data_IF_323748810510
#
_entry.id   IF_323748810510
#
_cell.length_a   1.000
_cell.length_b   1.000
_cell.length_c   1.000
_cell.angle_alpha   90.00
_cell.angle_beta   90.00
_cell.angle_gamma   90.00
#
_symmetry.space_group_name_H-M   'P 1'
#
loop_
_entity.id
_entity.type
_entity.pdbx_description
1 polymer ?
#
# COMPACT_ATOMS: atom_id res chain seq x y z
N UNK A 1 -10.01 1.08 -48.34
CA UNK A 1 -9.33 -0.46 -47.86
C UNK A 1 -9.42 -1.06 -46.75
N UNK A 2 -10.70 -1.20 -46.27
CA UNK A 2 -11.08 -2.21 -45.02
C UNK A 2 -11.10 -3.72 -45.03
N UNK A 3 -9.80 -3.65 -43.97
CA UNK A 3 -9.73 -5.54 -43.85
C UNK A 3 -10.35 -5.73 -42.37
N UNK A 4 -11.43 -6.35 -42.19
CA UNK A 4 -11.85 -6.94 -41.34
C UNK A 4 -11.54 -8.40 -41.28
N UNK A 5 -11.18 -9.09 -39.72
CA UNK A 5 -10.22 -10.17 -39.92
C UNK A 5 -11.41 -10.93 -38.72
N UNK A 6 -12.08 -11.72 -39.16
CA UNK A 6 -13.07 -12.64 -38.08
C UNK A 6 -12.59 -13.87 -38.05
N UNK A 7 -12.05 -14.45 -36.68
CA UNK A 7 -12.26 -15.90 -36.28
C UNK A 7 -13.45 -16.28 -35.97
N UNK A 8 -14.05 -17.00 -36.66
CA UNK A 8 -14.96 -18.39 -36.04
C UNK A 8 -13.89 -19.66 -35.36
N UNK A 9 -14.07 -20.44 -34.60
CA UNK A 9 -13.95 -21.48 -34.06
C UNK A 9 -14.91 -21.87 -33.03
N UNK A 10 -15.27 -23.38 -33.57
CA UNK A 10 -16.36 -23.91 -33.16
C UNK A 10 -15.89 -25.62 -33.01
N UNK A 11 -16.71 -25.99 -31.53
CA UNK A 11 -17.19 -27.33 -30.81
C UNK A 11 -16.06 -27.91 -29.94
N UNK A 12 -15.95 -28.49 -28.81
CA UNK A 12 -16.76 -29.25 -28.85
C UNK A 12 -16.48 -30.31 -27.41
N UNK A 13 -17.92 -30.31 -26.66
CA UNK A 13 -18.02 -31.69 -25.52
C UNK A 13 -18.44 -31.52 -24.23
N UNK A 14 -19.73 -31.15 -23.62
CA UNK A 14 -20.18 -31.21 -22.59
C UNK A 14 -19.82 -32.71 -22.40
N UNK A 15 -18.97 -32.93 -21.45
CA UNK A 15 -19.28 -34.35 -20.75
C UNK A 15 -20.25 -34.29 -19.75
N UNK A 16 -21.40 -35.15 -19.18
CA UNK A 16 -21.84 -34.95 -17.89
C UNK A 16 -21.39 -36.56 -17.51
N UNK A 17 -20.59 -37.09 -16.40
CA UNK A 17 -20.86 -38.14 -15.79
C UNK A 17 -21.13 -37.87 -14.02
N UNK A 18 -21.96 -38.47 -14.14
CA UNK A 18 -23.14 -38.25 -12.66
C UNK A 18 -21.81 -39.53 -12.30
N UNK A 19 -20.89 -39.54 -10.67
CA UNK A 19 -21.06 -40.49 -9.40
C UNK A 19 -21.35 -39.66 -8.37
N UNK A 20 -22.47 -40.56 -7.71
CA UNK A 20 -22.56 -40.13 -6.41
C UNK A 20 -21.65 -40.51 -5.65
N UNK A 21 -20.64 -40.30 -5.04
CA UNK A 21 -20.54 -40.85 -3.34
C UNK A 21 -20.03 -39.38 -2.57
N UNK A 22 -21.19 -39.93 -1.44
CA UNK A 22 -20.63 -39.14 -0.50
C UNK A 22 -19.27 -38.81 0.63
N UNK A 23 -18.45 -37.56 0.76
CA UNK A 23 -17.52 -37.50 1.29
C UNK A 23 -17.61 -36.22 2.40
N UNK A 24 -17.63 -35.54 3.50
CA UNK A 24 -18.03 -34.78 4.12
C UNK A 24 -16.62 -34.40 4.06
N UNK A 25 -15.92 -32.96 3.72
CA UNK A 25 -15.01 -32.64 4.22
C UNK A 25 -15.16 -30.94 4.04
N UNK A 26 -15.25 -29.97 4.65
CA UNK A 26 -14.43 -28.63 4.95
C UNK A 26 -12.92 -28.31 4.24
N UNK A 27 -12.88 -27.73 3.07
CA UNK A 27 -11.85 -27.12 2.34
C UNK A 27 -12.15 -26.55 1.28
N UNK A 28 -11.75 -24.80 0.92
CA UNK A 28 -11.08 -24.31 0.82
C UNK A 28 -11.43 -23.06 0.53
N UNK A 29 -11.84 -22.21 1.19
CA UNK A 29 -11.78 -20.55 1.26
C UNK A 29 -10.58 -19.92 1.42
N UNK A 30 -9.04 -20.23 1.12
CA UNK A 30 -8.14 -19.83 1.52
C UNK A 30 -7.06 -19.43 0.18
N UNK A 31 -7.74 -18.39 -1.06
CA UNK A 31 -6.65 -18.25 -2.00
C UNK A 31 -5.99 -16.57 -1.35
N UNK A 32 -5.99 -16.40 -0.76
CA UNK A 32 -5.29 -15.46 0.18
C UNK A 32 -4.17 -15.35 0.75
N UNK A 33 -3.79 -16.23 0.79
CA UNK A 33 -2.32 -16.85 1.72
C UNK A 33 -0.83 -16.83 0.96
N UNK A 34 -0.85 -16.49 0.01
CA UNK A 34 0.24 -16.11 -1.07
C UNK A 34 1.16 -15.14 -1.11
N UNK A 35 0.70 -14.42 -0.36
CA UNK A 35 1.30 -12.75 -0.28
C UNK A 35 1.70 -12.28 1.23
N UNK A 36 1.35 -13.00 2.05
CA UNK A 36 1.37 -12.50 3.35
C UNK A 36 2.64 -11.98 3.96
N UNK A 37 3.56 -10.61 4.22
CA UNK A 37 4.99 -10.97 4.42
C UNK A 37 5.44 -11.82 6.27
N UNK A 38 6.23 -12.33 5.57
CA UNK A 38 6.57 -13.62 7.00
C UNK A 38 6.78 -12.21 7.89
N UNK A 39 6.26 -13.11 9.05
CA UNK A 39 6.69 -12.05 10.50
C UNK A 39 8.31 -11.54 10.65
N UNK A 40 8.28 -10.25 10.67
CA UNK A 40 9.23 -9.75 11.27
C UNK A 40 10.07 -9.47 10.11
N UNK A 41 9.76 -8.25 9.21
CA UNK A 41 10.51 -7.70 8.32
C UNK A 41 10.58 -6.35 8.21
N UNK A 42 11.93 -5.24 7.83
CA UNK A 42 12.24 -4.30 8.21
C UNK A 42 12.26 -3.76 6.31
N UNK A 43 11.45 -3.27 6.17
CA UNK A 43 11.69 -2.39 4.23
C UNK A 43 11.76 -0.79 5.03
N UNK A 44 12.41 -0.38 3.85
CA UNK A 44 12.75 0.98 3.58
C UNK A 44 12.38 1.79 2.52
N UNK A 45 11.58 2.29 2.49
CA UNK A 45 10.62 3.38 0.77
C UNK A 45 11.55 4.56 1.10
N UNK A 46 11.86 4.58 -0.44
CA UNK A 46 12.06 6.04 -0.50
C UNK A 46 11.03 6.61 -1.73
N UNK A 47 10.70 8.21 -1.74
CA UNK A 47 9.92 8.65 -2.99
C UNK A 47 10.58 10.24 -3.24
N UNK A 48 11.07 10.44 -3.76
CA UNK A 48 11.03 12.40 -4.54
C UNK A 48 10.41 12.86 -5.04
N UNK A 49 10.56 13.94 -4.88
CA UNK A 49 9.14 14.94 -5.39
C UNK A 49 9.71 16.67 -6.00
N UNK A 50 9.17 16.94 -6.65
CA UNK A 50 9.31 18.77 -6.89
C UNK A 50 10.00 19.15 -8.45
N UNK A 51 10.28 20.10 -8.50
CA UNK A 51 11.10 20.13 -10.28
C UNK A 51 12.25 19.24 -10.40
N UNK A 52 12.67 19.23 -9.54
CA UNK A 52 14.16 18.91 -9.10
C UNK A 52 14.83 17.15 -8.43
N UNK A 53 13.36 16.98 -7.99
CA UNK A 53 12.89 15.53 -7.33
C UNK A 53 14.03 15.74 -6.28
N UNK A 54 13.88 16.82 -5.60
CA UNK A 54 14.15 17.76 -4.53
C UNK A 54 13.79 17.16 -2.66
N UNK A 55 12.35 17.33 -3.12
CA UNK A 55 11.64 16.59 -1.84
C UNK A 55 11.42 15.40 -1.29
N UNK A 56 12.06 15.15 -0.23
CA UNK A 56 12.62 13.49 -0.29
C UNK A 56 11.56 12.91 0.97
N UNK A 57 10.94 11.79 0.73
CA UNK A 57 10.61 10.98 1.78
C UNK A 57 10.23 9.83 2.22
N UNK A 58 11.28 9.31 3.38
CA UNK A 58 11.48 8.49 3.29
C UNK A 58 10.77 7.34 4.65
N UNK A 59 10.54 6.62 4.32
CA UNK A 59 9.17 5.90 5.01
C UNK A 59 10.11 3.96 5.55
N UNK A 60 10.32 4.18 6.27
CA UNK A 60 11.32 2.62 7.25
C UNK A 60 9.92 2.36 7.44
N UNK A 61 9.44 1.32 7.83
CA UNK A 61 8.45 0.45 8.36
C UNK A 61 9.40 -0.99 8.72
N UNK A 62 8.73 -1.22 10.25
CA UNK A 62 9.05 -2.91 10.83
C UNK A 62 7.43 -3.56 10.84
N UNK A 63 7.69 -4.82 10.39
CA UNK A 63 6.38 -5.88 10.24
C UNK A 63 6.50 -6.69 10.94
N UNK A 64 5.36 -7.06 12.24
CA UNK A 64 5.65 -7.99 13.11
C UNK A 64 4.23 -8.45 13.35
N UNK A 65 3.54 -9.62 12.39
CA UNK A 65 2.75 -10.48 12.31
C UNK A 65 1.30 -8.86 11.70
N UNK A 66 0.75 -8.58 12.42
CA UNK A 66 -0.36 -7.34 12.18
C UNK A 66 0.35 -6.11 12.59
N UNK A 67 0.96 -6.34 13.09
CA UNK A 67 1.54 -4.91 13.78
C UNK A 67 2.58 -4.06 12.93
N UNK A 68 1.93 -2.75 12.61
CA UNK A 68 3.54 -2.14 11.56
C UNK A 68 3.67 -0.96 13.07
N UNK A 69 5.01 -1.07 12.81
CA UNK A 69 5.96 0.51 13.74
C UNK A 69 6.89 1.00 12.44
N UNK A 70 7.26 2.14 12.60
CA UNK A 70 7.97 2.76 11.87
C UNK A 70 8.33 4.20 12.27
N UNK A 71 9.22 5.00 11.18
CA UNK A 71 9.25 6.06 11.05
C UNK A 71 9.10 6.81 9.78
N UNK A 72 8.30 7.98 9.27
CA UNK A 72 8.23 8.47 8.38
C UNK A 72 8.97 10.27 8.23
N UNK A 73 10.07 10.58 7.77
CA UNK A 73 10.78 11.39 7.38
C UNK A 73 10.22 12.20 5.92
N UNK A 74 9.58 13.55 6.01
CA UNK A 74 9.43 14.32 5.56
C UNK A 74 10.48 14.95 5.17
N UNK A 75 11.25 15.31 3.90
CA UNK A 75 12.02 16.11 4.24
C UNK A 75 12.10 16.84 2.80
N UNK A 76 11.35 18.29 2.81
CA UNK A 76 11.43 19.20 1.58
C UNK A 76 12.36 20.31 1.64
N UNK A 77 12.87 20.28 0.24
CA UNK A 77 14.17 21.46 0.37
C UNK A 77 14.10 22.83 0.70
N UNK A 78 12.56 23.52 0.68
CA UNK A 78 12.40 25.26 1.00
C UNK A 78 11.77 24.73 2.10
N UNK A 79 11.08 24.16 2.85
CA UNK A 79 10.37 24.35 3.96
C UNK A 79 10.69 23.12 5.46
N UNK A 80 10.27 22.99 6.55
CA UNK A 80 10.70 23.09 7.57
C UNK A 80 10.20 21.39 7.28
N UNK A 81 11.37 20.29 7.52
CA UNK A 81 11.24 18.56 7.54
C UNK A 81 10.28 18.37 9.04
N UNK A 82 9.11 17.40 8.60
CA UNK A 82 8.64 16.96 9.47
C UNK A 82 8.75 15.15 9.80
N UNK A 83 9.08 14.93 11.22
CA UNK A 83 9.72 13.89 11.42
C UNK A 83 9.01 13.23 12.27
N UNK A 84 8.89 12.11 12.01
CA UNK A 84 7.91 11.07 13.06
C UNK A 84 7.72 9.75 12.99
N UNK A 85 7.27 9.33 14.32
CA UNK A 85 6.85 7.87 14.22
C UNK A 85 5.33 7.36 13.33
N UNK A 86 5.52 5.60 12.87
CA UNK A 86 4.73 5.38 12.39
C UNK A 86 3.79 3.96 13.23
N UNK A 87 2.91 3.98 13.86
CA UNK A 87 1.94 2.89 14.59
C UNK A 87 1.01 2.80 13.52
N UNK A 88 0.64 1.21 13.45
CA UNK A 88 -0.72 0.88 12.56
C UNK A 88 -0.64 -0.54 12.86
N UNK A 89 -1.97 -1.16 11.95
CA UNK A 89 -1.80 -2.53 11.20
C UNK A 89 -1.81 -2.95 9.92
N UNK A 90 -1.87 -3.97 9.39
CA UNK A 90 -1.33 -4.60 8.39
C UNK A 90 -2.71 -5.62 8.18
N UNK A 91 -3.39 -5.44 7.04
CA UNK A 91 -4.89 -6.25 6.76
C UNK A 91 -4.52 -6.59 5.17
N UNK A 92 -3.93 -8.02 4.99
CA UNK A 92 -3.98 -8.44 3.63
C UNK A 92 -2.51 -7.71 3.41
N UNK A 93 -2.68 -7.03 2.30
CA UNK A 93 -1.16 -5.68 1.73
C UNK A 93 -1.66 -4.77 1.85
N UNK A 94 -2.81 -4.13 2.87
CA UNK A 94 -2.64 -2.63 3.15
C UNK A 94 -2.44 -2.56 4.54
N UNK A 95 -1.68 -1.21 5.42
CA UNK A 95 -1.16 -0.99 6.12
C UNK A 95 -2.27 0.10 6.42
N UNK A 96 -2.99 0.35 7.71
CA UNK A 96 -3.63 1.61 8.17
C UNK A 96 -2.86 1.96 9.48
N UNK A 97 -2.37 3.28 9.57
CA UNK A 97 -1.61 3.63 10.50
C UNK A 97 -1.61 5.59 10.84
N UNK A 98 -1.10 5.79 11.97
CA UNK A 98 -1.03 6.78 12.18
C UNK A 98 0.83 7.09 12.21
N UNK A 99 0.39 8.32 11.65
CA UNK A 99 1.72 9.26 11.65
C UNK A 99 1.67 10.21 12.56
N UNK A 100 2.44 10.38 13.93
CA UNK A 100 2.95 11.12 14.83
C UNK A 100 3.64 11.76 14.34
N UNK A 101 3.85 12.82 14.36
CA UNK A 101 5.11 13.98 13.54
C UNK A 101 5.18 15.22 14.35
N UNK A 102 6.63 15.93 14.19
CA UNK A 102 7.00 17.26 15.12
C UNK A 102 6.41 17.96 13.72
N UNK A 103 6.66 19.43 13.88
CA UNK A 103 6.22 20.38 12.57
C UNK A 103 6.41 21.68 13.82
N UNK A 104 7.73 22.62 14.01
CA UNK A 104 8.00 23.70 14.47
C UNK A 104 7.21 24.19 16.36
N UNK A 105 7.98 23.12 16.52
CA UNK A 105 8.51 22.22 18.20
C UNK A 105 6.58 22.06 18.53
N UNK A 106 5.90 21.70 17.62
CA UNK A 106 4.43 21.09 18.16
C UNK A 106 4.27 19.65 17.57
N UNK A 107 3.63 18.87 18.31
CA UNK A 107 3.19 17.68 17.75
C UNK A 107 1.76 17.60 17.39
N UNK A 108 2.24 16.82 16.39
CA UNK A 108 0.89 16.52 15.21
C UNK A 108 0.48 15.18 15.03
N UNK A 109 -0.54 14.65 14.77
CA UNK A 109 -0.54 13.20 13.88
C UNK A 109 -2.11 13.35 12.27
N UNK A 110 -1.24 12.52 11.85
CA UNK A 110 -2.49 12.28 10.42
C UNK A 110 -2.46 10.86 10.35
N UNK A 111 -3.53 10.46 10.09
CA UNK A 111 -4.09 8.90 9.60
C UNK A 111 -3.19 8.92 7.73
N UNK A 112 -2.56 7.64 8.09
CA UNK A 112 -1.98 7.43 6.70
C UNK A 112 -2.39 5.54 5.93
N UNK A 113 -2.54 5.46 4.71
CA UNK A 113 -3.28 4.48 4.25
C UNK A 113 -1.99 4.22 3.26
N UNK A 114 -1.21 3.27 3.41
CA UNK A 114 -0.48 2.24 2.56
C UNK A 114 -0.72 0.88 1.87
N UNK A 115 -0.03 0.58 1.11
CA UNK A 115 -0.80 -0.45 0.11
C UNK A 115 1.08 -1.27 -0.14
N UNK A 116 1.29 -2.37 0.39
CA UNK A 116 2.70 -3.32 0.15
C UNK A 116 1.94 -3.65 -1.39
N UNK A 117 3.25 -3.57 -2.18
CA UNK A 117 3.28 -3.95 -3.57
C UNK A 117 4.36 -4.36 -4.20
N UNK A 118 4.72 -5.78 -3.74
CA UNK A 118 6.29 -6.58 -3.71
C UNK A 118 7.49 -5.54 -3.24
N UNK A 119 8.27 -4.92 -4.13
CA UNK A 119 9.22 -3.90 -3.70
C UNK A 119 8.90 -2.56 -3.81
N UNK A 120 7.69 -2.32 -3.87
CA UNK A 120 7.08 -1.07 -3.66
C UNK A 120 6.32 -0.59 -2.37
N UNK A 121 5.90 0.59 -2.17
CA UNK A 121 5.05 0.98 -1.28
C UNK A 121 4.36 1.78 -1.58
N UNK A 122 2.99 2.25 -2.19
CA UNK A 122 1.82 2.89 -2.94
C UNK A 122 1.23 3.27 -1.48
N UNK A 123 0.91 4.70 -1.81
CA UNK A 123 0.36 5.44 -0.85
C UNK A 123 -0.69 6.55 -1.15
N UNK A 124 -2.44 6.36 -0.61
CA UNK A 124 -3.09 7.40 -1.13
C UNK A 124 -2.16 8.76 -0.65
N UNK A 125 -2.81 9.77 -1.92
CA UNK A 125 -2.56 11.38 -1.94
C UNK A 125 -3.15 11.76 -0.43
N UNK A 126 -2.37 13.28 -0.22
CA UNK A 126 -3.26 14.06 0.70
C UNK A 126 -4.16 15.08 0.15
N UNK A 127 -5.40 15.35 0.97
CA UNK A 127 -6.03 16.20 0.41
C UNK A 127 -6.27 17.48 1.90
N UNK A 128 -6.50 18.67 1.59
CA UNK A 128 -6.69 19.69 2.35
C UNK A 128 -8.18 20.05 2.83
N UNK A 129 -8.13 19.32 4.17
CA UNK A 129 -9.62 19.84 4.68
C UNK A 129 -9.59 21.27 4.96
N UNK A 130 -10.32 22.07 3.97
CA UNK A 130 -10.59 23.23 4.59
C UNK A 130 -11.75 23.80 5.87
N UNK A 131 -12.71 22.71 5.96
CA UNK A 131 -13.07 22.94 7.64
C UNK A 131 -12.73 22.82 9.11
N UNK A 132 -11.62 21.89 8.99
CA UNK A 132 -10.86 21.93 10.06
C UNK A 132 -9.13 22.61 9.83
N UNK A 133 -8.65 22.93 8.69
CA UNK A 133 -7.65 23.77 8.02
C UNK A 133 -6.26 23.10 7.91
N UNK A 134 -6.69 21.54 8.14
CA UNK A 134 -5.84 20.50 7.92
C UNK A 134 -5.58 19.58 6.79
N UNK A 135 -4.66 18.90 6.29
CA UNK A 135 -4.04 17.84 5.61
C UNK A 135 -4.65 16.80 6.03
N UNK A 136 -4.74 15.74 5.20
CA UNK A 136 -5.56 14.33 5.60
C UNK A 136 -5.17 13.76 4.18
N UNK A 137 -5.15 11.97 4.56
CA UNK A 137 -5.23 11.31 3.57
C UNK A 137 -7.11 11.41 2.86
N UNK A 138 -6.37 11.53 1.21
CA UNK A 138 -7.78 11.64 0.66
C UNK A 138 -8.53 10.10 0.50
N UNK A 139 -9.28 9.46 1.42
CA UNK A 139 -9.92 8.31 1.51
C UNK A 139 -10.58 7.38 0.07
N UNK A 140 -10.79 8.65 -1.09
CA UNK A 140 -11.34 8.76 -2.32
C UNK A 140 -10.60 8.45 -2.94
N UNK A 141 -9.01 8.70 -2.77
CA UNK A 141 -8.31 8.69 -4.29
C UNK A 141 -7.99 7.35 -4.52
N UNK A 142 -7.24 6.59 -5.36
CA UNK A 142 -6.33 5.35 -5.22
C UNK A 142 -5.09 5.75 -4.83
N UNK A 143 -4.50 4.26 -4.90
CA UNK A 143 -2.67 4.51 -4.54
C UNK A 143 -1.75 5.60 -5.30
N UNK A 144 -1.95 6.82 -5.54
CA UNK A 144 -0.78 7.28 -6.88
C UNK A 144 0.27 7.59 -5.80
N UNK A 145 0.70 7.67 -4.99
CA UNK A 145 2.13 8.04 -4.77
C UNK A 145 2.99 6.81 -4.46
N UNK A 146 4.02 6.74 -5.45
CA UNK A 146 4.76 5.27 -5.32
C UNK A 146 6.27 5.41 -5.05
N UNK A 147 6.31 4.78 -3.58
CA UNK A 147 7.57 4.79 -3.00
C UNK A 147 8.30 3.25 -3.31
N UNK A 148 9.72 4.12 -3.71
CA UNK A 148 10.63 2.66 -4.07
C UNK A 148 11.49 1.68 -2.95
N UNK A 149 11.50 0.84 -3.05
CA UNK A 149 12.47 0.19 -2.02
C UNK A 149 13.29 0.38 -2.14
N UNK A 150 14.63 0.82 -1.34
CA UNK A 150 15.94 0.57 -0.92
C UNK A 150 16.49 0.14 0.23
N UNK A 151 17.78 0.32 0.29
CA UNK A 151 18.72 -0.52 1.56
C UNK A 151 18.03 0.52 2.44
N UNK A 152 18.12 0.44 4.15
CA UNK A 152 17.84 0.86 5.39
C UNK A 152 19.37 1.57 5.66
N UNK A 153 20.00 1.54 4.86
CA UNK A 153 21.10 2.24 5.26
C UNK A 153 22.01 2.86 4.28
#
# INVERSE_FOLDING_TARGET
>A
MALLASCKGTNNKRITDTTNTTSISRDTQATAALNAPNSNMEYCFFYTDGTHAQDTTMVNIHINHNKVTGTINWLPKEKDARKGTLNGTLTGNTINAVWAFNQEGSADTMHVEFRLRGNALAQKPYRYNTKTGRQQTDNTASYSVLYHMKNCK
#
